data_IF_434641091716
#
_entry.id   IF_434641091716
#
_cell.length_a   1.000
_cell.length_b   1.000
_cell.length_c   1.000
_cell.angle_alpha   90.00
_cell.angle_beta   90.00
_cell.angle_gamma   90.00
#
_symmetry.space_group_name_H-M   'P 1'
#
loop_
_entity.id
_entity.type
_entity.pdbx_description
1 polymer ?
#
# COMPACT_ATOMS: atom_id res chain seq x y z
N UNK A 1 8.86 4.48 -31.62
CA UNK A 1 8.57 3.55 -30.01
C UNK A 1 6.73 3.11 -29.14
N UNK A 2 6.52 4.41 -28.55
CA UNK A 2 5.63 4.85 -28.13
C UNK A 2 3.96 4.37 -28.05
N UNK A 3 4.05 4.34 -29.78
CA UNK A 3 2.83 3.63 -30.63
C UNK A 3 2.96 2.40 -30.36
N UNK A 4 3.98 1.39 -30.74
CA UNK A 4 4.00 0.10 -30.59
C UNK A 4 3.83 -0.18 -29.05
N UNK A 5 4.07 0.24 -28.35
CA UNK A 5 4.07 -0.01 -26.57
C UNK A 5 2.19 0.19 -26.40
N UNK A 6 1.43 1.00 -26.93
CA UNK A 6 0.10 0.89 -26.70
C UNK A 6 -0.80 0.11 -27.56
N UNK A 7 -0.30 0.21 -28.97
CA UNK A 7 -0.68 -0.82 -29.72
C UNK A 7 -0.67 -2.51 -29.00
N UNK A 8 0.39 -3.09 -28.32
CA UNK A 8 0.67 -4.12 -27.92
C UNK A 8 -0.11 -4.63 -26.70
N UNK A 9 0.08 -3.26 -25.58
CA UNK A 9 -0.74 -3.18 -24.62
C UNK A 9 -2.64 -3.65 -24.94
N UNK A 10 -2.86 -2.95 -25.63
CA UNK A 10 -4.47 -2.77 -26.57
C UNK A 10 -4.86 -4.73 -26.88
N UNK A 11 -3.94 -4.66 -27.25
CA UNK A 11 -3.77 -6.73 -28.10
C UNK A 11 -3.83 -7.13 -26.90
N UNK A 12 -2.94 -7.12 -26.13
CA UNK A 12 -3.28 -8.14 -24.59
C UNK A 12 -4.07 -8.10 -23.69
N UNK A 13 -4.98 -6.91 -23.85
CA UNK A 13 -5.69 -6.29 -22.93
C UNK A 13 -7.18 -7.18 -23.27
N UNK A 14 -7.53 -6.96 -24.71
CA UNK A 14 -8.32 -7.84 -25.03
C UNK A 14 -8.29 -9.32 -24.74
N UNK A 15 -6.93 -10.28 -24.90
CA UNK A 15 -6.76 -11.58 -24.14
C UNK A 15 -6.63 -11.67 -22.76
N UNK A 16 -6.76 -10.89 -21.96
CA UNK A 16 -7.12 -11.08 -20.51
C UNK A 16 -7.81 -11.00 -20.46
N UNK A 17 -8.67 -12.56 -19.57
CA UNK A 17 -9.61 -13.32 -19.12
C UNK A 17 -10.02 -12.01 -17.85
N UNK A 18 -11.39 -12.03 -17.42
CA UNK A 18 -11.72 -11.65 -16.43
C UNK A 18 -11.52 -12.22 -15.12
N UNK A 19 -11.61 -11.68 -14.05
CA UNK A 19 -11.49 -12.55 -13.02
C UNK A 19 -11.90 -13.85 -12.70
N UNK A 20 -11.48 -14.75 -12.64
CA UNK A 20 -11.61 -16.17 -12.71
C UNK A 20 -11.35 -17.25 -11.50
N UNK A 21 -12.03 -17.37 -10.52
CA UNK A 21 -11.85 -17.91 -9.23
C UNK A 21 -11.01 -19.32 -9.11
N UNK A 22 -11.21 -19.63 -9.95
CA UNK A 22 -10.00 -20.91 -10.46
C UNK A 22 -9.00 -21.07 -10.86
N UNK A 23 -8.55 -19.87 -11.56
CA UNK A 23 -7.04 -19.28 -12.03
C UNK A 23 -6.58 -18.16 -11.24
N UNK A 24 -6.62 -18.05 -9.53
CA UNK A 24 -5.91 -17.25 -9.48
C UNK A 24 -4.54 -17.21 -9.52
N UNK A 25 -3.49 -15.99 -9.52
CA UNK A 25 -2.49 -15.89 -9.97
C UNK A 25 -2.40 -15.46 -11.34
N UNK A 26 -3.18 -15.55 -12.34
CA UNK A 26 -2.76 -15.17 -13.70
C UNK A 26 -3.51 -13.79 -13.58
N UNK A 27 -2.81 -12.91 -14.66
CA UNK A 27 -2.57 -11.45 -14.48
C UNK A 27 -4.19 -11.16 -15.62
N UNK A 28 -5.17 -10.68 -14.94
CA UNK A 28 -6.45 -10.50 -15.54
C UNK A 28 -6.39 -8.99 -15.70
N UNK A 29 -7.62 -8.37 -16.13
CA UNK A 29 -7.61 -7.40 -16.79
C UNK A 29 -7.89 -6.04 -15.46
N UNK A 30 -8.61 -6.53 -14.41
CA UNK A 30 -8.32 -5.27 -13.29
C UNK A 30 -6.64 -5.65 -12.89
N UNK A 31 -6.31 -6.34 -12.97
CA UNK A 31 -4.45 -6.33 -12.84
C UNK A 31 -3.58 -5.64 -13.32
N UNK A 32 -4.05 -5.48 -14.97
CA UNK A 32 -3.20 -4.58 -16.16
C UNK A 32 -3.50 -3.20 -15.73
N UNK A 33 -4.59 -3.30 -15.69
CA UNK A 33 -5.55 -1.92 -15.78
C UNK A 33 -4.84 -0.98 -14.59
N UNK A 34 -4.79 -1.85 -13.17
CA UNK A 34 -4.04 -1.28 -12.17
C UNK A 34 -2.95 -0.92 -12.27
N UNK A 35 -2.03 -1.78 -12.44
CA UNK A 35 -0.71 -1.73 -12.45
C UNK A 35 -0.21 -0.74 -13.85
N UNK A 36 -1.27 -0.16 -14.65
CA UNK A 36 -0.92 0.71 -15.50
C UNK A 36 -1.48 2.36 -15.24
N UNK A 37 -2.11 2.16 -13.97
CA UNK A 37 -2.51 3.59 -13.06
C UNK A 37 -1.59 3.94 -11.93
N UNK A 38 -1.29 2.64 -11.31
CA UNK A 38 0.13 2.93 -10.42
C UNK A 38 1.27 3.33 -11.39
N UNK A 39 1.72 2.87 -12.70
CA UNK A 39 2.73 3.16 -13.19
C UNK A 39 2.45 4.97 -13.99
N UNK A 40 1.16 5.02 -14.34
CA UNK A 40 0.86 6.75 -14.51
C UNK A 40 1.15 7.48 -13.23
N UNK A 41 0.50 7.21 -12.34
CA UNK A 41 0.47 8.09 -10.99
C UNK A 41 2.31 8.12 -10.74
N UNK A 42 2.74 6.93 -10.90
CA UNK A 42 4.57 7.37 -10.27
C UNK A 42 4.95 7.91 -11.55
N UNK A 43 4.26 8.45 -13.05
CA UNK A 43 4.98 9.07 -14.23
C UNK A 43 4.51 10.78 -13.58
N UNK A 44 3.35 10.64 -12.90
CA UNK A 44 2.93 11.72 -12.83
C UNK A 44 3.90 12.81 -11.49
N UNK A 45 4.55 12.00 -10.63
CA UNK A 45 4.47 12.14 -9.00
C UNK A 45 5.99 13.36 -9.63
N UNK A 46 5.81 14.49 -8.34
CA UNK A 46 7.41 15.22 -8.51
C UNK A 46 8.51 14.60 -8.56
N UNK A 47 8.83 13.24 -8.59
CA UNK A 47 10.44 12.84 -9.15
C UNK A 47 10.33 12.48 -10.30
N UNK A 48 9.29 12.37 -10.95
CA UNK A 48 9.18 11.79 -12.72
C UNK A 48 8.50 13.01 -13.50
N UNK A 49 8.27 14.52 -13.24
CA UNK A 49 7.16 15.06 -13.48
C UNK A 49 8.28 16.70 -13.29
N UNK A 50 8.75 16.88 -14.09
CA UNK A 50 9.67 18.25 -13.94
C UNK A 50 10.53 18.42 -12.70
N UNK A 51 11.30 17.27 -12.30
CA UNK A 51 12.30 17.37 -11.45
C UNK A 51 13.66 17.18 -12.32
N UNK A 52 14.49 18.72 -12.23
CA UNK A 52 15.79 18.91 -12.89
C UNK A 52 16.73 18.22 -12.32
N UNK A 53 16.94 17.14 -10.98
CA UNK A 53 18.01 16.93 -10.88
C UNK A 53 18.49 15.17 -11.14
N UNK A 54 17.58 15.16 -11.76
CA UNK A 54 18.17 14.07 -13.03
C UNK A 54 18.20 14.38 -14.16
N UNK A 55 18.72 15.74 -14.66
CA UNK A 55 18.74 16.36 -16.05
C UNK A 55 20.01 15.83 -16.60
N UNK A 56 20.83 14.99 -15.83
CA UNK A 56 21.86 14.42 -16.70
C UNK A 56 21.76 12.96 -16.96
N UNK A 57 20.24 12.30 -16.77
CA UNK A 57 20.09 11.00 -17.01
C UNK A 57 19.47 11.02 -18.63
N UNK A 58 20.11 10.64 -19.38
CA UNK A 58 20.37 10.71 -20.56
C UNK A 58 20.14 9.31 -21.22
N UNK A 59 19.70 8.83 -22.53
CA UNK A 59 19.66 7.66 -23.15
C UNK A 59 21.03 8.05 -24.38
N UNK A 60 20.96 6.96 -24.80
CA UNK A 60 22.09 6.89 -25.57
C UNK A 60 22.51 7.59 -26.97
N UNK A 61 21.36 8.55 -26.79
CA UNK A 61 21.15 9.25 -28.11
C UNK A 61 20.80 10.64 -27.72
N UNK A 62 21.21 10.79 -26.00
CA UNK A 62 21.28 11.95 -25.51
C UNK A 62 20.22 13.00 -25.67
N UNK A 63 18.58 12.35 -25.58
CA UNK A 63 17.56 12.06 -25.04
C UNK A 63 17.30 12.58 -23.36
N UNK A 64 16.54 13.25 -22.30
CA UNK A 64 16.49 13.03 -21.59
C UNK A 64 15.10 11.97 -21.34
N UNK A 65 15.72 11.36 -20.14
CA UNK A 65 14.73 10.15 -19.61
C UNK A 65 13.61 10.66 -18.70
N UNK A 66 13.81 11.96 -18.19
CA UNK A 66 12.98 12.63 -17.07
C UNK A 66 12.39 13.90 -17.41
N UNK A 67 10.90 13.89 -17.56
CA UNK A 67 10.64 15.58 -18.13
C UNK A 67 10.80 16.41 -17.06
N UNK A 68 11.51 17.14 -17.64
CA UNK A 68 12.48 18.50 -16.81
C UNK A 68 11.05 19.57 -16.86
N UNK A 69 10.49 19.21 -17.17
CA UNK A 69 9.00 20.44 -17.12
C UNK A 69 7.69 20.07 -16.61
N UNK A 70 7.24 20.45 -15.76
CA UNK A 70 6.16 20.14 -15.11
C UNK A 70 5.05 20.25 -16.11
N UNK A 71 4.41 18.91 -16.24
CA UNK A 71 3.13 18.59 -17.16
C UNK A 71 2.00 18.35 -16.51
N UNK A 72 0.75 18.92 -15.90
CA UNK A 72 -0.39 18.50 -15.55
C UNK A 72 -1.15 17.45 -16.00
N UNK A 73 -0.80 17.26 -17.57
CA UNK A 73 -1.77 16.46 -18.25
C UNK A 73 -1.43 14.86 -17.58
N UNK A 74 -0.37 14.81 -17.08
CA UNK A 74 0.12 13.38 -16.46
C UNK A 74 -0.61 13.20 -15.19
N UNK A 75 -1.03 14.53 -14.43
CA UNK A 75 -2.22 13.73 -13.31
C UNK A 75 -3.37 13.65 -14.00
N UNK A 76 -4.05 14.27 -14.87
CA UNK A 76 -5.47 14.00 -15.41
C UNK A 76 -5.25 12.21 -15.97
N UNK A 77 -4.32 12.00 -16.74
CA UNK A 77 -4.06 10.42 -17.02
C UNK A 77 -4.06 9.75 -15.98
N UNK A 78 -3.01 9.98 -14.69
CA UNK A 78 -3.23 9.26 -14.11
C UNK A 78 -4.30 8.88 -13.33
N UNK A 79 -5.23 10.30 -13.38
CA UNK A 79 -6.68 10.12 -12.56
C UNK A 79 -7.87 9.01 -13.57
N UNK A 80 -7.51 9.17 -14.63
CA UNK A 80 -8.30 8.39 -15.60
C UNK A 80 -7.95 6.84 -15.36
N UNK A 81 -6.75 6.91 -15.26
CA UNK A 81 -6.37 5.12 -15.17
C UNK A 81 -6.49 4.71 -14.24
N UNK A 82 -6.93 5.56 -12.64
CA UNK A 82 -7.24 4.77 -11.41
C UNK A 82 -8.66 5.07 -11.88
N UNK A 83 -9.51 5.47 -12.48
CA UNK A 83 -11.03 5.40 -12.28
C UNK A 83 -11.36 4.41 -13.27
N UNK A 84 -10.53 4.12 -14.18
CA UNK A 84 -10.52 3.08 -15.58
C UNK A 84 -10.41 1.55 -14.56
N UNK A 85 -9.54 1.46 -13.59
CA UNK A 85 -9.28 0.30 -12.60
C UNK A 85 -9.93 0.36 -12.05
N UNK A 86 -10.42 0.91 -10.72
CA UNK A 86 -11.87 0.69 -10.07
C UNK A 86 -12.86 0.31 -11.15
N UNK A 87 -13.15 0.51 -11.80
CA UNK A 87 -14.69 0.34 -12.77
C UNK A 87 -14.56 -1.27 -13.06
N UNK A 88 -13.21 -1.76 -13.69
CA UNK A 88 -12.80 -2.60 -13.99
C UNK A 88 -12.98 -3.70 -12.53
N UNK A 89 -12.09 -3.33 -11.49
CA UNK A 89 -12.20 -4.03 -10.23
C UNK A 89 -13.46 -4.15 -9.73
N UNK A 90 -14.64 -3.68 -9.85
CA UNK A 90 -15.89 -3.80 -9.17
C UNK A 90 -16.81 -4.35 -9.90
N UNK A 91 -16.18 -4.11 -11.28
CA UNK A 91 -17.12 -4.82 -12.21
C UNK A 91 -17.09 -6.53 -12.59
N UNK A 92 -15.69 -6.70 -11.86
CA UNK A 92 -15.24 -8.14 -11.95
C UNK A 92 -15.29 -8.78 -10.19
N UNK A 93 -16.10 -8.10 -9.88
CA UNK A 93 -16.64 -8.53 -7.97
C UNK A 93 -15.34 -8.46 -6.70
N UNK A 94 -14.58 -7.01 -7.40
CA UNK A 94 -13.69 -6.61 -6.16
C UNK A 94 -14.79 -5.80 -5.40
N UNK A 95 -14.17 -5.73 -3.88
CA UNK A 95 -14.83 -4.55 -3.05
C UNK A 95 -14.34 -4.40 -2.11
N UNK A 96 -14.21 -3.52 -0.99
CA UNK A 96 -13.57 -2.84 0.10
C UNK A 96 -14.45 -4.46 1.03
N UNK A 97 -12.87 -5.09 1.54
CA UNK A 97 -13.61 -6.02 2.42
C UNK A 97 -13.90 -5.88 3.63
N UNK A 98 -15.19 -6.40 3.99
CA UNK A 98 -15.96 -6.38 5.10
C UNK A 98 -15.80 -7.31 6.07
N UNK A 99 -15.09 -7.72 7.35
CA UNK A 99 -15.26 -8.95 8.21
C UNK A 99 -16.69 -9.16 8.19
N UNK A 100 -16.98 -10.55 8.16
CA UNK A 100 -17.85 -11.35 8.32
C UNK A 100 -17.71 -12.38 9.31
N UNK A 101 -18.17 -12.15 10.91
CA UNK A 101 -18.18 -13.49 11.48
C UNK A 101 -18.95 -14.57 11.30
N UNK A 102 -18.04 -15.55 11.39
CA UNK A 102 -18.33 -16.90 11.19
C UNK A 102 -18.97 -17.90 12.20
N UNK A 103 -18.55 -17.58 13.31
CA UNK A 103 -18.68 -18.44 14.29
C UNK A 103 -19.40 -17.34 15.50
N UNK A 104 -20.64 -18.12 15.84
CA UNK A 104 -21.46 -17.17 17.05
C UNK A 104 -20.81 -17.15 18.05
N UNK A 105 -20.62 -15.50 18.53
CA UNK A 105 -20.01 -15.02 19.43
C UNK A 105 -21.20 -14.70 20.48
N UNK A 106 -21.38 -15.38 21.79
CA UNK A 106 -22.51 -14.82 22.31
C UNK A 106 -22.44 -13.09 22.87
N UNK A 107 -23.56 -13.03 22.76
CA UNK A 107 -23.47 -11.21 22.12
C UNK A 107 -23.47 -10.36 21.24
N UNK A 108 -22.72 -11.37 20.34
CA UNK A 108 -22.38 -10.24 18.95
C UNK A 108 -21.05 -9.60 19.18
N UNK A 109 -20.73 -8.93 17.68
CA UNK A 109 -19.58 -8.04 17.93
C UNK A 109 -19.74 -7.02 17.69
N UNK A 110 -19.49 -5.90 18.50
CA UNK A 110 -19.90 -4.48 18.06
C UNK A 110 -19.31 -3.92 16.60
N UNK A 111 -19.69 -2.72 16.39
CA UNK A 111 -19.52 -2.15 15.03
C UNK A 111 -18.26 -1.87 15.06
N UNK A 112 -17.62 -0.81 16.26
CA UNK A 112 -16.05 -0.65 16.56
C UNK A 112 -15.32 -2.06 16.46
N UNK A 113 -15.60 -2.86 16.97
CA UNK A 113 -14.96 -4.27 17.04
C UNK A 113 -14.74 -4.68 15.54
N UNK A 114 -16.00 -4.89 14.62
CA UNK A 114 -16.33 -4.96 13.32
C UNK A 114 -15.75 -4.00 12.20
N UNK A 115 -15.28 -2.97 12.47
CA UNK A 115 -14.71 -2.19 11.95
C UNK A 115 -13.15 -2.25 11.92
N UNK A 116 -12.57 -2.56 13.27
CA UNK A 116 -11.33 -2.97 13.43
C UNK A 116 -10.53 -3.90 12.72
N UNK A 117 -11.43 -5.24 12.59
CA UNK A 117 -11.24 -6.52 12.13
C UNK A 117 -11.41 -6.57 10.66
N UNK A 118 -12.28 -5.55 9.98
CA UNK A 118 -12.52 -5.03 8.51
C UNK A 118 -10.92 -4.76 8.23
N UNK A 119 -10.42 -3.90 8.89
CA UNK A 119 -9.11 -2.98 8.73
C UNK A 119 -7.79 -4.15 8.60
N UNK A 120 -8.19 -5.21 9.91
CA UNK A 120 -6.64 -6.10 9.86
C UNK A 120 -6.80 -7.07 8.57
N UNK A 121 -8.09 -7.66 8.89
CA UNK A 121 -8.21 -9.08 8.02
C UNK A 121 -8.39 -8.45 6.49
N UNK A 122 -8.67 -7.38 6.16
CA UNK A 122 -8.35 -6.84 4.24
C UNK A 122 -7.00 -7.22 4.21
N UNK A 123 -5.91 -6.58 5.35
CA UNK A 123 -4.55 -7.47 4.87
C UNK A 123 -3.78 -8.93 5.40
N UNK A 124 -4.22 -9.14 6.32
CA UNK A 124 -4.24 -10.80 6.49
C UNK A 124 -4.85 -12.26 5.94
N UNK A 125 -5.98 -11.80 5.37
CA UNK A 125 -6.63 -13.08 5.18
C UNK A 125 -6.19 -13.11 3.73
N UNK A 126 -5.90 -13.99 3.06
CA UNK A 126 -5.38 -14.74 1.48
C UNK A 126 -6.71 -14.19 1.00
N UNK A 127 -6.69 -13.91 -0.64
CA UNK A 127 -7.53 -13.46 -1.58
C UNK A 127 -8.89 -13.24 -1.32
N UNK A 128 -9.46 -12.19 -0.49
CA UNK A 128 -10.36 -11.80 -0.07
C UNK A 128 -10.86 -10.58 -0.66
N UNK A 129 -12.03 -10.28 -0.92
CA UNK A 129 -12.60 -9.40 -2.17
C UNK A 129 -11.87 -8.09 -2.23
N UNK A 130 -10.80 -7.35 -1.34
CA UNK A 130 -10.36 -6.29 -1.80
C UNK A 130 -8.99 -6.30 -2.70
N UNK A 131 -8.23 -7.34 -2.74
CA UNK A 131 -7.03 -7.85 -3.20
C UNK A 131 -7.14 -8.32 -4.59
N UNK A 132 -6.83 -7.27 -5.24
CA UNK A 132 -7.16 -7.20 -6.84
C UNK A 132 -5.51 -8.12 -7.50
N UNK A 133 -4.52 -8.06 -6.54
CA UNK A 133 -3.12 -8.96 -7.26
C UNK A 133 -2.29 -9.13 -5.84
N UNK A 134 -2.10 -10.47 -5.32
CA UNK A 134 -1.52 -10.86 -4.29
C UNK A 134 0.10 -11.29 -4.88
N UNK A 135 0.89 -10.96 -4.02
CA UNK A 135 2.42 -11.83 -4.09
C UNK A 135 1.99 -13.07 -3.11
N UNK A 136 2.09 -14.29 -3.94
CA UNK A 136 2.02 -15.32 -2.65
C UNK A 136 3.62 -15.72 -2.45
N UNK A 137 4.16 -15.28 -1.68
CA UNK A 137 5.76 -16.11 -1.15
C UNK A 137 5.23 -16.87 -0.11
N UNK A 138 5.96 -17.99 0.28
CA UNK A 138 5.48 -18.58 0.90
C UNK A 138 6.24 -18.77 2.32
N UNK A 139 7.52 -17.70 1.84
CA UNK A 139 8.30 -17.25 3.35
C UNK A 139 7.71 -15.65 3.92
N UNK A 140 6.92 -15.12 4.83
CA UNK A 140 6.57 -14.25 5.47
C UNK A 140 7.48 -14.06 6.17
N UNK A 141 7.56 -15.25 7.35
CA UNK A 141 7.86 -14.94 8.19
C UNK A 141 9.31 -13.65 8.45
N UNK A 142 10.08 -14.12 7.75
CA UNK A 142 11.30 -12.87 7.96
C UNK A 142 10.82 -11.18 7.66
N UNK A 143 9.59 -11.07 6.73
CA UNK A 143 9.43 -9.72 6.98
C UNK A 143 8.70 -9.22 8.52
N UNK A 144 7.69 -10.06 9.09
CA UNK A 144 7.27 -9.89 10.43
C UNK A 144 8.47 -10.01 11.27
N UNK A 145 9.50 -10.80 11.44
CA UNK A 145 10.36 -10.37 12.28
C UNK A 145 11.35 -9.13 12.48
N UNK A 146 11.51 -8.75 10.81
CA UNK A 146 12.19 -7.10 10.63
C UNK A 146 11.21 -6.29 11.24
N UNK A 147 9.48 -6.78 11.31
CA UNK A 147 8.92 -5.17 11.90
C UNK A 147 8.29 -5.58 13.43
N UNK A 148 8.52 -6.38 13.84
CA UNK A 148 8.03 -6.53 15.50
C UNK A 148 9.11 -5.90 16.05
N UNK A 149 8.73 -5.17 17.49
CA UNK A 149 10.08 -4.53 17.96
C UNK A 149 10.27 -5.87 18.97
N UNK A 150 11.80 -5.10 19.70
CA UNK A 150 12.07 -5.79 20.23
C UNK A 150 11.67 -5.70 22.00
N UNK A 151 11.43 -7.45 22.17
CA UNK A 151 10.93 -7.34 23.26
C UNK A 151 11.65 -7.20 24.43
N UNK A 152 12.71 -7.83 25.00
CA UNK A 152 13.72 -7.79 25.61
C UNK A 152 15.08 -8.03 24.94
N UNK A 153 16.47 -8.06 26.22
CA UNK A 153 17.73 -8.10 25.32
C UNK A 153 17.31 -9.83 25.67
N UNK A 154 17.00 -10.62 26.53
CA UNK A 154 16.99 -12.02 26.63
C UNK A 154 16.19 -12.94 25.44
N UNK A 155 15.12 -12.19 25.41
CA UNK A 155 14.35 -12.71 24.14
C UNK A 155 15.18 -12.92 22.99
N UNK A 156 15.53 -12.11 22.94
CA UNK A 156 16.57 -11.40 21.74
C UNK A 156 17.38 -12.45 21.29
N UNK A 157 18.52 -12.49 22.31
CA UNK A 157 19.42 -13.27 22.76
C UNK A 157 19.17 -15.21 22.37
N UNK A 158 17.65 -15.38 23.27
CA UNK A 158 17.48 -17.18 22.94
C UNK A 158 16.71 -17.62 21.52
N UNK A 159 15.83 -16.42 20.64
CA UNK A 159 15.23 -16.77 19.79
C UNK A 159 15.77 -15.95 18.32
N UNK A 160 16.59 -14.62 18.34
CA UNK A 160 16.85 -14.08 17.35
C UNK A 160 16.34 -13.63 16.22
N UNK A 161 14.76 -13.92 16.61
CA UNK A 161 13.57 -13.86 15.54
C UNK A 161 13.12 -12.29 15.24
N UNK A 162 13.51 -11.15 16.33
CA UNK A 162 12.97 -9.85 16.64
C UNK A 162 14.62 -8.70 15.94
N UNK A 163 14.24 -8.61 14.56
CA UNK A 163 15.24 -7.81 14.29
C UNK A 163 15.10 -6.32 14.30
N UNK A 164 13.88 -5.64 14.55
CA UNK A 164 13.66 -3.99 14.38
C UNK A 164 14.15 -2.74 13.69
N UNK A 165 14.37 -3.74 12.44
CA UNK A 165 14.97 -3.29 11.01
C UNK A 165 13.83 -2.30 10.53
N UNK A 166 12.95 -2.59 10.46
CA UNK A 166 11.50 -1.58 10.00
C UNK A 166 10.82 -0.92 10.81
N UNK A 167 11.04 0.03 10.82
CA UNK A 167 9.68 0.99 10.99
C UNK A 167 9.44 2.15 10.52
N UNK A 168 7.95 2.37 10.44
CA UNK A 168 7.89 3.75 10.27
C UNK A 168 8.79 5.19 10.30
N UNK A 169 8.98 6.15 9.63
CA UNK A 169 9.43 7.16 10.08
C UNK A 169 8.36 7.91 11.00
N UNK A 170 9.10 9.39 11.41
CA UNK A 170 8.16 9.64 12.21
C UNK A 170 6.83 10.63 11.44
N UNK A 171 7.61 11.35 10.55
CA UNK A 171 6.53 11.64 9.80
C UNK A 171 5.25 10.79 9.60
N UNK A 172 5.80 9.49 9.14
CA UNK A 172 4.64 8.62 8.55
C UNK A 172 3.49 8.90 9.59
N UNK A 173 4.79 8.66 10.53
CA UNK A 173 3.47 8.37 11.94
C UNK A 173 2.60 9.21 12.16
N UNK A 174 3.08 11.11 11.83
CA UNK A 174 2.32 11.74 12.18
C UNK A 174 1.03 12.40 11.48
N UNK A 175 1.16 11.50 10.17
CA UNK A 175 -0.06 11.59 9.03
C UNK A 175 -1.43 11.35 9.35
N UNK A 176 -1.33 10.32 10.35
CA UNK A 176 -2.16 9.35 11.08
C UNK A 176 -3.20 10.62 12.29
N UNK A 177 -4.19 10.30 12.23
CA UNK A 177 -5.35 11.11 12.86
C UNK A 177 -4.72 10.69 14.42
N UNK A 178 -5.28 11.75 15.77
CA UNK A 178 -4.79 10.73 17.03
C UNK A 178 -6.30 9.93 17.30
N UNK A 179 -6.44 9.71 17.94
CA UNK A 179 -7.87 8.77 18.83
C UNK A 179 -9.18 9.61 19.23
N UNK A 180 -8.95 10.97 18.93
CA UNK A 180 -9.77 12.19 18.99
C UNK A 180 -10.17 12.44 18.05
N UNK A 181 -9.69 11.84 16.41
CA UNK A 181 -10.16 12.00 15.07
C UNK A 181 -9.47 13.27 14.55
N UNK A 182 -8.24 14.08 15.32
CA UNK A 182 -7.64 15.46 15.11
C UNK A 182 -5.96 15.40 14.58
N UNK A 183 -5.86 15.94 14.13
CA UNK A 183 -4.34 15.92 13.34
C UNK A 183 -3.57 15.73 15.00
N UNK A 184 -2.41 15.01 14.95
CA UNK A 184 -1.67 14.75 16.43
C UNK A 184 -0.72 16.30 16.35
N UNK A 185 -0.66 16.96 15.92
CA UNK A 185 0.09 18.24 16.21
C UNK A 185 -0.84 19.41 16.77
N UNK A 186 -2.23 19.74 16.60
CA UNK A 186 -3.54 19.77 16.96
C UNK A 186 -4.07 19.18 18.28
N UNK A 187 -3.28 18.15 18.39
CA UNK A 187 -4.55 17.29 19.84
C UNK A 187 -3.69 17.86 21.11
N UNK A 188 -4.99 18.44 21.92
CA UNK A 188 -4.18 18.68 23.47
C UNK A 188 -4.51 17.71 24.36
N UNK A 189 -4.52 16.59 23.83
CA UNK A 189 -4.75 15.44 25.19
C UNK A 189 -2.95 14.57 24.39
N UNK A 190 -1.97 15.55 23.47
CA UNK A 190 -0.84 14.97 23.43
C UNK A 190 0.18 15.86 23.05
N UNK A 191 1.23 15.86 24.25
CA UNK A 191 2.66 17.20 24.19
C UNK A 191 3.09 16.63 22.74
N UNK A 192 2.86 17.21 22.08
CA UNK A 192 3.67 17.38 20.73
C UNK A 192 5.00 17.97 20.09
N UNK A 193 4.79 18.49 21.29
CA UNK A 193 6.46 19.50 21.68
C UNK A 193 7.52 18.72 22.17
N UNK A 194 6.93 17.32 22.88
CA UNK A 194 8.02 16.38 23.20
C UNK A 194 8.51 15.22 22.59
N UNK A 195 7.93 15.25 21.80
CA UNK A 195 8.13 13.88 20.69
C UNK A 195 9.07 13.98 20.75
N UNK A 196 10.39 14.08 20.70
CA UNK A 196 11.50 13.65 20.69
C UNK A 196 12.29 13.95 21.83
N UNK A 197 11.55 13.78 22.71
CA UNK A 197 12.44 13.75 24.11
C UNK A 197 12.27 11.94 24.82
N UNK A 198 13.49 11.95 24.87
CA UNK A 198 13.79 10.62 25.75
C UNK A 198 13.29 10.78 26.72
N UNK A 199 12.09 9.61 27.00
CA UNK A 199 11.17 8.95 28.06
C UNK A 199 11.38 7.69 28.88
N UNK A 200 11.88 7.76 29.63
CA UNK A 200 11.93 6.33 30.33
C UNK A 200 10.71 5.87 30.41
N UNK A 201 10.00 4.87 29.41
CA UNK A 201 8.86 4.09 29.74
C UNK A 201 8.83 3.19 31.12
N UNK A 202 8.20 3.15 32.25
CA UNK A 202 7.99 2.23 33.22
C UNK A 202 7.80 0.77 32.25
N UNK A 203 8.72 0.23 32.20
CA UNK A 203 9.10 -1.30 32.16
C UNK A 203 7.44 -2.27 32.23
N UNK A 204 6.63 -1.90 31.20
CA UNK A 204 4.87 -2.73 31.74
C UNK A 204 5.27 -4.26 32.56
N UNK A 205 5.52 -4.66 33.28
CA UNK A 205 5.72 -6.08 34.27
C UNK A 205 4.64 -6.61 33.19
N UNK A 206 4.70 -7.60 32.85
CA UNK A 206 4.02 -8.42 31.87
C UNK A 206 3.62 -9.46 33.21
#
# INVERSE_FOLDING_TARGET
TQLCSSAASDVYKRQLINYVYTEQGRITMPIAKALKAKILMLSASPIFNGNTDFSSLIDNQGNSLVNQSYDPQKWVLAKDALMDAIESAEANGHSLFQFNQQLPINGGINDQITQELSLRAAITEPFNSEIIWAFSADWTGELQQWCQPRWSADHSALFGYTKKSHAPTLNMVETFYTRNGGPIDEDISWEYGNRFDVVQTPILDA
#
